data_IF_725430741581
#
_entry.id   IF_725430741581
#
_cell.length_a   1.000
_cell.length_b   1.000
_cell.length_c   1.000
_cell.angle_alpha   90.00
_cell.angle_beta   90.00
_cell.angle_gamma   90.00
#
_symmetry.space_group_name_H-M   'P 1'
#
loop_
_entity.id
_entity.type
_entity.pdbx_description
1 polymer ?
#
# COMPACT_ATOMS: atom_id res chain seq x y z
N UNK A 1 15.35 -37.76 20.21
CA UNK A 1 13.92 -37.21 20.42
C UNK A 1 13.22 -35.87 20.04
N UNK A 2 12.56 -36.31 18.70
CA UNK A 2 11.54 -35.79 17.52
C UNK A 2 10.48 -34.88 18.86
N UNK A 3 10.66 -33.56 18.96
CA UNK A 3 9.68 -32.54 19.37
C UNK A 3 8.58 -32.75 18.25
N UNK A 4 7.90 -33.64 18.43
CA UNK A 4 6.39 -33.73 17.49
C UNK A 4 6.05 -32.56 17.49
N UNK A 5 5.77 -32.06 15.82
CA UNK A 5 5.91 -30.61 15.97
C UNK A 5 4.38 -30.59 15.32
N UNK A 6 3.50 -29.93 16.82
CA UNK A 6 2.22 -29.67 16.85
C UNK A 6 1.88 -28.77 16.12
N UNK A 7 1.16 -29.23 14.93
CA UNK A 7 0.52 -28.06 14.08
C UNK A 7 -0.45 -26.93 14.92
N UNK A 8 -0.37 -25.49 14.40
CA UNK A 8 -0.31 -24.43 15.15
C UNK A 8 -1.83 -24.22 15.23
N UNK A 9 -2.51 -23.77 15.86
CA UNK A 9 -4.22 -23.52 16.36
C UNK A 9 -4.57 -22.85 15.15
N UNK A 10 -5.98 -22.64 14.84
CA UNK A 10 -6.26 -21.71 14.09
C UNK A 10 -6.65 -19.99 14.93
N UNK A 11 -6.15 -19.78 16.20
CA UNK A 11 -5.59 -18.76 16.52
C UNK A 11 -4.00 -18.10 16.58
N UNK A 12 -3.28 -19.11 16.23
CA UNK A 12 -1.61 -19.11 16.40
C UNK A 12 -1.43 -18.65 14.57
N UNK A 13 -2.18 -19.21 13.60
CA UNK A 13 -2.47 -19.19 12.24
C UNK A 13 -2.80 -17.63 11.96
N UNK A 14 -3.91 -17.35 12.69
CA UNK A 14 -4.33 -16.13 12.39
C UNK A 14 -3.55 -14.78 13.08
N UNK A 15 -2.98 -15.08 14.06
CA UNK A 15 -2.12 -14.07 14.55
C UNK A 15 -0.76 -14.08 13.24
N UNK A 16 -0.39 -14.92 12.99
CA UNK A 16 0.73 -15.33 12.07
C UNK A 16 -0.05 -14.58 11.17
N UNK A 17 -1.03 -15.66 10.04
CA UNK A 17 -1.15 -14.43 8.83
C UNK A 17 -1.56 -12.86 9.12
N UNK A 18 -1.99 -12.24 9.90
CA UNK A 18 -2.45 -10.76 10.69
C UNK A 18 -0.31 -9.89 10.27
N UNK A 19 0.27 -10.66 11.08
CA UNK A 19 2.16 -10.01 11.26
C UNK A 19 2.23 -10.18 9.31
N UNK A 20 1.97 -11.51 8.66
CA UNK A 20 2.00 -11.66 7.50
C UNK A 20 2.01 -10.72 6.43
N UNK A 21 0.29 -9.78 6.66
CA UNK A 21 -0.14 -9.11 5.98
C UNK A 21 0.40 -7.96 6.58
N UNK A 22 1.05 -7.48 7.10
CA UNK A 22 1.17 -6.07 8.19
C UNK A 22 2.37 -6.56 7.71
N UNK A 23 3.56 -7.15 7.22
CA UNK A 23 5.02 -7.09 6.26
C UNK A 23 4.92 -7.40 4.84
N UNK A 24 3.66 -7.65 4.18
CA UNK A 24 3.92 -7.81 2.96
C UNK A 24 4.11 -6.73 2.43
N UNK A 25 4.21 -6.52 1.06
CA UNK A 25 4.78 -5.94 0.36
C UNK A 25 3.73 -5.35 -0.87
N UNK A 26 3.70 -4.34 -1.76
CA UNK A 26 3.50 -4.08 -3.19
C UNK A 26 3.19 -5.25 -3.83
N UNK A 27 2.52 -5.69 -4.44
CA UNK A 27 2.62 -7.26 -5.13
C UNK A 27 2.79 -8.21 -4.95
N UNK A 28 3.24 -8.30 -3.47
CA UNK A 28 3.06 -9.55 -2.77
C UNK A 28 1.51 -10.58 -2.83
N UNK A 29 1.69 -11.99 -2.97
CA UNK A 29 0.23 -12.94 -3.22
C UNK A 29 0.63 -14.24 -2.08
N UNK A 30 -0.13 -14.34 -1.12
CA UNK A 30 -0.32 -15.63 -0.44
C UNK A 30 -1.61 -16.34 -0.90
N UNK A 31 -1.53 -17.43 -1.31
CA UNK A 31 -2.39 -18.34 -1.52
C UNK A 31 -1.98 -19.28 -0.20
N UNK A 32 -3.63 -20.11 -0.12
CA UNK A 32 -4.20 -20.99 0.87
C UNK A 32 -4.72 -22.28 0.96
N UNK A 33 -4.32 -23.09 -0.26
CA UNK A 33 -4.85 -23.79 -0.79
C UNK A 33 -5.27 -25.24 0.23
N UNK A 34 -6.09 -25.73 -0.46
CA UNK A 34 -7.11 -27.12 -0.24
C UNK A 34 -7.36 -28.14 -1.37
N UNK A 35 -7.44 -29.53 -0.82
CA UNK A 35 -7.59 -30.10 -2.29
C UNK A 35 -7.54 -29.67 -3.44
N UNK A 36 -6.07 -29.46 -3.57
CA UNK A 36 -5.26 -29.06 -4.91
C UNK A 36 -6.18 -27.60 -5.49
N UNK A 37 -7.22 -27.57 -5.63
CA UNK A 37 -8.21 -26.81 -6.64
C UNK A 37 -9.17 -25.75 -5.97
N UNK A 38 -9.22 -26.13 -4.17
CA UNK A 38 -9.44 -25.19 -3.91
C UNK A 38 -8.60 -23.84 -2.74
N UNK A 39 -8.74 -22.86 -3.07
CA UNK A 39 -8.01 -21.59 -2.54
C UNK A 39 -8.68 -20.55 -1.77
N UNK A 40 -8.35 -19.69 -0.92
CA UNK A 40 -8.58 -18.33 -0.59
C UNK A 40 -6.70 -17.97 -0.70
N UNK A 41 -7.10 -16.34 -1.64
CA UNK A 41 -5.33 -15.48 -1.83
C UNK A 41 -5.94 -14.58 -1.20
N UNK A 42 -4.67 -13.97 -1.29
CA UNK A 42 -4.66 -12.32 -0.92
C UNK A 42 -3.79 -11.82 -1.36
N UNK A 43 -3.92 -10.57 -2.43
CA UNK A 43 -2.56 -9.67 -3.21
C UNK A 43 -2.70 -8.29 -2.45
N UNK A 44 -1.26 -7.51 -2.36
CA UNK A 44 -1.67 -6.69 -1.04
C UNK A 44 -1.35 -5.71 -2.73
N UNK A 45 -1.90 -4.68 -3.07
CA UNK A 45 -1.43 -3.93 -3.62
C UNK A 45 -1.44 -2.16 -2.63
N UNK A 46 -1.06 -1.52 -3.79
CA UNK A 46 -1.07 -0.28 -3.38
C UNK A 46 -1.57 0.20 -2.33
N UNK A 47 -2.76 0.70 -2.35
CA UNK A 47 -3.81 1.41 -1.34
C UNK A 47 -5.18 0.24 -1.36
N UNK A 48 -4.77 -1.28 -1.35
CA UNK A 48 -6.02 -1.69 -1.07
C UNK A 48 -5.49 -3.05 -1.17
N UNK A 49 -6.39 -4.48 -0.49
CA UNK A 49 -6.27 -5.47 -0.36
C UNK A 49 -6.73 -6.27 -1.28
N UNK A 50 -6.81 -7.37 -2.12
CA UNK A 50 -7.72 -7.84 -2.95
C UNK A 50 -7.76 -9.46 -2.44
N UNK A 51 -8.68 -9.65 -1.78
CA UNK A 51 -8.68 -11.40 -1.42
C UNK A 51 -10.04 -11.80 -2.04
N UNK A 52 -9.50 -13.20 -2.82
CA UNK A 52 -10.24 -13.75 -3.56
C UNK A 52 -10.69 -15.87 -2.99
N UNK A 53 -11.81 -15.58 -2.74
CA UNK A 53 -11.74 -17.23 -2.60
C UNK A 53 -12.18 -17.68 -4.09
N UNK A 54 -11.86 -19.41 -3.87
CA UNK A 54 -12.18 -20.34 -5.46
C UNK A 54 -13.52 -21.14 -5.39
N UNK A 55 -14.08 -20.58 -7.02
CA UNK A 55 -15.41 -21.27 -6.86
C UNK A 55 -15.36 -22.04 -7.73
N UNK A 56 -14.40 -22.95 -8.03
CA UNK A 56 -13.79 -23.41 -9.23
C UNK A 56 -14.80 -24.57 -9.41
N UNK A 57 -14.96 -25.15 -11.63
CA UNK A 57 -16.18 -25.98 -11.44
C UNK A 57 -15.32 -27.18 -11.17
N UNK A 58 -14.63 -27.76 -11.27
CA UNK A 58 -13.49 -28.48 -10.72
C UNK A 58 -13.70 -28.80 -9.13
N UNK A 59 -14.07 -27.99 -8.02
CA UNK A 59 -14.34 -27.55 -6.57
C UNK A 59 -15.49 -26.80 -6.48
N UNK A 60 -16.71 -27.01 -6.71
CA UNK A 60 -17.52 -25.67 -6.94
C UNK A 60 -18.31 -25.68 -5.28
N UNK A 61 -18.36 -24.48 -4.99
CA UNK A 61 -18.74 -24.13 -3.37
C UNK A 61 -20.47 -24.79 -3.54
N UNK A 62 -20.96 -25.12 -2.17
CA UNK A 62 -22.06 -25.73 -2.68
C UNK A 62 -23.30 -24.40 -1.90
N UNK A 63 -24.06 -24.49 -2.21
CA UNK A 63 -25.53 -23.52 -1.69
C UNK A 63 -25.07 -22.98 -0.22
N UNK A 64 -24.69 -24.03 0.79
CA UNK A 64 -24.70 -23.58 2.49
C UNK A 64 -23.21 -22.54 2.33
N UNK A 65 -22.15 -22.89 1.40
CA UNK A 65 -20.56 -22.43 1.56
C UNK A 65 -21.02 -21.02 1.02
N UNK A 66 -21.63 -21.10 0.00
CA UNK A 66 -21.86 -20.00 -0.84
C UNK A 66 -22.63 -18.29 0.14
N UNK A 67 -23.91 -19.35 0.90
CA UNK A 67 -24.35 -18.02 1.40
C UNK A 67 -23.98 -17.85 2.70
N UNK A 68 -22.83 -18.33 3.18
CA UNK A 68 -21.74 -17.76 3.83
C UNK A 68 -20.95 -17.20 3.93
N UNK A 69 -20.68 -17.44 2.59
CA UNK A 69 -19.78 -15.71 1.96
C UNK A 69 -20.32 -14.43 1.77
N UNK A 70 -21.74 -14.78 1.26
CA UNK A 70 -22.65 -13.74 0.98
C UNK A 70 -23.12 -13.00 2.59
N UNK A 71 -23.13 -13.72 3.50
CA UNK A 71 -23.43 -13.65 4.78
C UNK A 71 -22.23 -12.83 5.13
N UNK A 72 -21.13 -13.13 5.12
CA UNK A 72 -19.62 -12.73 5.65
C UNK A 72 -18.89 -11.20 4.37
N UNK A 73 -20.10 -10.99 4.16
CA UNK A 73 -19.93 -9.77 2.94
C UNK A 73 -18.55 -9.67 1.89
N UNK A 74 -18.51 -10.93 1.44
CA UNK A 74 -18.58 -11.31 -0.11
C UNK A 74 -18.70 -11.15 -1.31
N UNK A 75 -18.06 -10.55 -1.98
CA UNK A 75 -19.02 -9.76 -3.84
C UNK A 75 -19.03 -11.55 -4.43
N UNK A 76 -20.04 -11.66 -5.46
CA UNK A 76 -20.38 -13.15 -5.67
C UNK A 76 -19.66 -12.91 -6.97
N UNK A 77 -19.07 -14.17 -7.67
CA UNK A 77 -18.24 -14.08 -8.70
C UNK A 77 -18.64 -12.91 -9.84
N UNK A 78 -18.11 -12.07 -10.45
CA UNK A 78 -18.33 -11.25 -11.67
C UNK A 78 -17.77 -12.33 -12.76
N UNK A 79 -18.21 -11.70 -14.31
CA UNK A 79 -18.04 -11.99 -15.31
C UNK A 79 -16.26 -11.47 -15.77
N UNK A 80 -15.74 -11.67 -14.66
CA UNK A 80 -13.73 -11.44 -14.88
C UNK A 80 -12.97 -12.83 -15.49
N UNK A 81 -12.10 -12.57 -14.29
CA UNK A 81 -11.00 -13.99 -14.29
C UNK A 81 -11.22 -15.13 -13.41
N UNK A 82 -12.29 -15.81 -13.95
CA UNK A 82 -12.87 -16.85 -13.08
C UNK A 82 -13.98 -16.59 -12.34
N UNK A 83 -14.61 -17.84 -11.55
CA UNK A 83 -15.45 -17.95 -11.16
C UNK A 83 -14.77 -17.67 -9.42
N UNK A 84 -14.50 -16.47 -9.12
CA UNK A 84 -13.66 -15.69 -7.48
C UNK A 84 -14.78 -15.15 -7.00
N UNK A 85 -14.99 -15.43 -5.59
CA UNK A 85 -15.60 -14.60 -4.60
C UNK A 85 -14.51 -13.48 -4.69
N UNK A 86 -14.88 -11.93 -4.50
CA UNK A 86 -13.86 -11.38 -4.11
C UNK A 86 -14.22 -10.55 -2.71
N UNK A 87 -13.19 -9.68 -2.34
CA UNK A 87 -13.77 -8.66 -1.44
C UNK A 87 -12.43 -7.67 -1.28
N UNK A 88 -12.60 -6.29 -2.17
CA UNK A 88 -11.32 -5.20 -1.69
C UNK A 88 -11.25 -5.16 -0.59
N UNK A 89 -10.67 -4.87 0.23
CA UNK A 89 -10.02 -4.21 1.50
C UNK A 89 -9.13 -3.11 1.48
N UNK A 90 -9.66 -1.62 2.05
CA UNK A 90 -8.33 -0.42 2.11
C UNK A 90 -7.28 -0.51 3.06
N UNK A 91 -6.37 -0.73 2.60
CA UNK A 91 -5.06 -0.68 3.36
C UNK A 91 -4.86 0.29 4.09
N UNK A 92 -4.41 0.40 4.65
CA UNK A 92 -4.02 1.34 6.29
C UNK A 92 -2.77 0.43 7.06
N UNK A 93 -1.90 0.93 7.59
CA UNK A 93 -0.69 0.93 8.34
C UNK A 93 -1.03 0.66 9.74
N UNK A 94 -2.52 -0.14 10.03
CA UNK A 94 -2.31 -0.69 11.62
C UNK A 94 -3.02 -1.67 12.09
N UNK A 95 -2.89 -2.16 13.26
CA UNK A 95 -2.91 -3.88 13.53
C UNK A 95 -4.35 -3.97 13.53
N UNK A 96 -5.60 -3.17 13.78
CA UNK A 96 -6.77 -3.51 13.52
C UNK A 96 -7.06 -4.11 11.93
N UNK A 97 -6.74 -3.56 10.99
CA UNK A 97 -6.94 -3.79 10.15
C UNK A 97 -6.28 -4.93 9.26
N UNK A 98 -4.78 -5.20 9.97
CA UNK A 98 -4.20 -6.77 9.23
C UNK A 98 -5.25 -7.67 10.42
N UNK A 99 -5.50 -7.39 11.12
CA UNK A 99 -6.53 -8.19 12.28
C UNK A 99 -7.34 -8.89 11.43
N UNK A 100 -8.37 -7.36 11.24
CA UNK A 100 -9.93 -8.25 10.19
C UNK A 100 -9.84 -8.62 8.93
N UNK A 101 -8.53 -8.55 8.07
CA UNK A 101 -7.97 -9.03 7.13
C UNK A 101 -8.02 -10.77 7.19
N UNK A 102 -7.29 -10.78 8.32
CA UNK A 102 -6.42 -11.95 8.98
C UNK A 102 -7.77 -13.21 9.31
N UNK A 103 -8.68 -12.50 10.33
CA UNK A 103 -9.88 -12.39 10.73
C UNK A 103 -10.84 -13.09 9.81
N UNK A 104 -11.28 -12.27 8.55
CA UNK A 104 -12.23 -12.84 7.44
C UNK A 104 -11.88 -13.77 6.83
N UNK A 105 -10.45 -13.95 6.26
CA UNK A 105 -9.64 -15.32 5.55
C UNK A 105 -10.02 -16.01 6.45
N UNK A 106 -9.61 -16.29 7.89
CA UNK A 106 -9.58 -17.85 8.81
C UNK A 106 -10.54 -18.34 8.75
N UNK A 107 -11.87 -16.94 8.86
CA UNK A 107 -13.65 -17.46 9.44
C UNK A 107 -13.80 -18.29 8.07
N UNK A 108 -13.56 -17.47 7.12
CA UNK A 108 -13.90 -17.91 5.61
C UNK A 108 -13.58 -19.44 5.51
N UNK A 109 -12.39 -20.05 6.27
CA UNK A 109 -11.50 -21.25 5.82
C UNK A 109 -12.05 -22.35 7.33
N UNK A 110 -12.30 -21.76 8.02
CA UNK A 110 -12.93 -22.55 9.36
C UNK A 110 -14.43 -22.95 8.99
N UNK A 111 -15.42 -21.75 8.34
CA UNK A 111 -16.48 -21.13 9.00
C UNK A 111 -17.51 -21.83 7.35
N UNK A 112 -17.04 -21.22 6.64
CA UNK A 112 -17.95 -21.41 5.03
C UNK A 112 -17.11 -22.66 3.80
N UNK A 113 -15.67 -22.88 4.69
CA UNK A 113 -14.95 -23.59 3.81
C UNK A 113 -15.45 -24.96 4.73
N UNK A 114 -15.16 -25.32 6.10
CA UNK A 114 -14.78 -26.05 6.80
C UNK A 114 -14.18 -26.88 7.38
N UNK A 115 -12.59 -26.34 7.15
CA UNK A 115 -11.27 -27.00 7.12
C UNK A 115 -11.36 -26.83 8.88
N UNK A 116 -10.70 -27.98 9.23
CA UNK A 116 -10.64 -28.49 10.61
C UNK A 116 -9.46 -28.04 11.53
N UNK A 117 -8.55 -27.60 10.79
CA UNK A 117 -6.79 -27.53 10.70
C UNK A 117 -6.19 -26.68 9.92
N UNK A 118 -5.39 -25.84 10.60
CA UNK A 118 -4.68 -25.00 9.28
C UNK A 118 -3.13 -25.82 8.53
N UNK A 119 -3.62 -26.59 9.28
CA UNK A 119 -2.30 -28.05 9.05
C UNK A 119 -3.05 -28.62 7.41
N UNK A 120 -4.48 -28.63 7.14
CA UNK A 120 -5.07 -28.92 6.70
C UNK A 120 -4.84 -27.88 4.72
N UNK A 121 -3.96 -27.24 4.99
CA UNK A 121 -3.68 -25.99 3.90
C UNK A 121 -2.16 -26.45 3.46
N UNK A 122 -1.90 -26.00 2.05
CA UNK A 122 -0.61 -25.66 1.58
C UNK A 122 -0.57 -24.27 1.00
N UNK A 123 0.71 -23.37 1.87
CA UNK A 123 0.84 -22.13 1.77
C UNK A 123 1.49 -22.19 1.08
N UNK A 124 1.29 -21.25 -0.41
CA UNK A 124 2.72 -20.47 -1.04
C UNK A 124 2.43 -19.23 -0.85
N UNK A 125 3.76 -18.40 -0.33
CA UNK A 125 3.49 -16.90 -0.77
C UNK A 125 4.76 -16.19 -1.21
N UNK A 126 4.76 -15.52 -2.41
CA UNK A 126 5.79 -14.94 -3.47
C UNK A 126 5.45 -13.75 -3.73
N UNK A 127 6.25 -12.72 -4.35
CA UNK A 127 5.73 -11.30 -4.67
C UNK A 127 5.65 -11.86 -6.76
N UNK A 128 4.05 -11.28 -6.82
CA UNK A 128 3.94 -11.39 -8.26
C UNK A 128 4.61 -10.68 -9.09
N UNK A 129 5.32 -9.32 -8.88
CA UNK A 129 6.46 -8.72 -9.36
C UNK A 129 7.84 -9.68 -9.97
N UNK A 130 8.66 -9.91 -8.51
CA UNK A 130 9.64 -10.32 -8.77
C UNK A 130 9.85 -11.91 -8.80
N UNK A 131 8.85 -12.70 -8.50
CA UNK A 131 8.59 -14.11 -8.73
C UNK A 131 9.35 -14.78 -7.60
N UNK A 132 9.96 -13.83 -6.15
CA UNK A 132 10.73 -14.43 -4.97
C UNK A 132 9.97 -15.02 -4.07
N UNK A 133 9.39 -15.96 -3.75
CA UNK A 133 8.62 -17.17 -2.44
C UNK A 133 9.57 -16.12 -1.18
N UNK A 134 8.40 -16.59 -0.45
CA UNK A 134 8.60 -15.52 0.81
C UNK A 134 7.75 -16.84 2.11
N UNK A 135 8.14 -16.84 3.15
CA UNK A 135 7.31 -17.41 4.35
C UNK A 135 6.52 -16.71 4.77
N UNK A 136 5.27 -16.97 4.94
CA UNK A 136 4.51 -16.23 5.80
C UNK A 136 4.34 -16.69 7.08
N UNK A 137 4.52 -15.82 8.15
CA UNK A 137 4.73 -16.41 9.77
C UNK A 137 3.78 -16.75 10.62
N UNK A 138 3.73 -18.00 9.88
CA UNK A 138 2.48 -18.89 10.83
C UNK A 138 2.72 -19.72 11.69
N UNK A 139 3.82 -19.84 11.67
CA UNK A 139 4.79 -20.40 12.88
C UNK A 139 5.27 -19.74 14.28
N UNK A 140 5.04 -20.05 15.52
CA UNK A 140 5.07 -19.21 17.04
C UNK A 140 6.68 -18.49 16.80
N UNK A 141 7.84 -19.21 16.57
CA UNK A 141 9.21 -18.24 16.32
C UNK A 141 9.10 -17.11 15.40
N UNK A 142 8.29 -17.29 13.63
CA UNK A 142 8.61 -16.68 13.21
C UNK A 142 7.35 -15.54 13.13
N UNK A 143 6.67 -16.04 14.01
CA UNK A 143 5.36 -14.78 14.51
C UNK A 143 5.85 -13.51 15.03
N UNK A 144 6.50 -14.22 16.39
CA UNK A 144 7.37 -13.00 16.93
C UNK A 144 8.40 -12.07 16.39
N UNK A 145 9.19 -12.80 15.47
CA UNK A 145 9.86 -11.76 14.36
C UNK A 145 9.09 -10.98 13.45
N UNK A 146 8.23 -11.71 12.61
CA UNK A 146 7.30 -10.60 12.22
C UNK A 146 6.45 -9.28 12.95
N UNK A 147 6.02 -9.87 13.93
CA UNK A 147 5.37 -8.95 14.83
C UNK A 147 6.31 -7.48 14.85
N UNK A 148 7.39 -8.28 15.40
CA UNK A 148 8.85 -6.86 16.14
C UNK A 148 8.91 -6.02 14.66
N UNK A 149 8.76 -6.76 13.40
CA UNK A 149 8.75 -5.80 11.77
C UNK A 149 7.91 -5.16 11.87
N UNK A 150 6.80 -5.39 12.44
CA UNK A 150 5.03 -4.65 12.05
C UNK A 150 4.86 -3.74 12.72
N UNK A 151 5.84 -4.39 14.46
CA UNK A 151 5.72 -2.54 14.79
C UNK A 151 7.05 -1.49 14.97
N UNK A 152 8.03 -2.04 14.11
CA UNK A 152 8.61 -1.25 13.27
C UNK A 152 8.26 -0.13 12.33
N UNK A 153 7.80 -1.17 11.45
CA UNK A 153 6.73 -0.57 10.57
C UNK A 153 5.60 0.45 10.53
N UNK A 154 4.88 0.55 12.05
CA UNK A 154 4.22 1.03 12.57
C UNK A 154 4.38 2.40 12.96
N UNK A 155 5.98 2.42 13.99
CA UNK A 155 6.43 3.20 14.56
C UNK A 155 7.24 3.84 13.70
N UNK A 156 7.42 4.18 12.26
CA UNK A 156 7.98 4.66 11.30
C UNK A 156 7.24 5.67 10.69
N UNK A 157 5.99 4.51 10.09
CA UNK A 157 4.71 5.63 10.12
C UNK A 157 4.29 6.82 10.75
N UNK A 158 3.99 6.19 12.11
CA UNK A 158 3.66 7.61 12.85
C UNK A 158 5.00 8.56 13.22
N UNK A 159 6.66 8.53 12.60
CA UNK A 159 7.91 9.34 12.79
C UNK A 159 7.72 10.24 11.97
N UNK A 160 7.12 9.50 10.59
CA UNK A 160 6.93 10.20 9.31
C UNK A 160 5.69 11.01 9.71
N UNK A 161 4.18 11.25 9.98
CA UNK A 161 3.51 11.64 10.24
C UNK A 161 4.20 12.80 10.99
N UNK A 162 4.83 12.18 12.28
CA UNK A 162 5.10 13.79 13.12
C UNK A 162 6.07 14.48 12.68
N UNK A 163 7.01 14.26 11.48
CA UNK A 163 8.06 14.87 10.64
C UNK A 163 7.36 15.53 9.76
N UNK A 164 6.19 15.10 8.84
CA UNK A 164 5.49 15.98 8.21
C UNK A 164 4.85 17.22 8.72
N UNK A 165 4.60 16.86 9.89
CA UNK A 165 3.60 18.06 10.83
C UNK A 165 4.69 19.26 11.58
N UNK A 166 5.82 18.59 11.40
CA UNK A 166 6.78 19.08 12.47
C UNK A 166 7.16 20.21 10.69
N UNK A 167 7.30 19.76 9.88
CA UNK A 167 8.14 20.46 8.56
C UNK A 167 6.56 21.35 8.51
N UNK A 168 5.65 20.98 8.25
CA UNK A 168 4.89 21.93 7.87
C UNK A 168 4.38 23.50 9.36
N UNK A 169 4.61 22.83 10.24
CA UNK A 169 4.49 24.08 11.37
C UNK A 169 5.85 24.68 11.08
N UNK A 170 7.20 24.42 11.00
CA UNK A 170 8.58 25.28 10.30
C UNK A 170 8.38 25.72 9.65
N UNK A 171 8.09 25.76 7.95
CA UNK A 171 7.51 26.69 7.11
C UNK A 171 6.86 27.36 7.17
N UNK A 172 6.38 27.85 8.67
CA UNK A 172 5.34 29.16 8.89
C UNK A 172 4.08 29.79 7.56
N UNK A 173 3.93 28.75 7.11
CA UNK A 173 2.95 28.70 6.33
C UNK A 173 1.59 28.48 6.20
N UNK A 174 0.18 28.77 6.04
CA UNK A 174 -0.88 28.98 5.37
C UNK A 174 -1.01 27.49 4.57
N UNK A 175 -0.05 26.81 5.10
CA UNK A 175 0.13 25.54 3.74
C UNK A 175 -0.90 24.90 4.21
N UNK A 176 -1.93 24.50 2.90
CA UNK A 176 -3.30 23.29 2.89
C UNK A 176 -2.00 22.19 2.72
N UNK A 177 -2.52 20.86 3.22
CA UNK A 177 -1.56 20.24 3.27
C UNK A 177 -2.75 18.95 2.26
N UNK A 178 -2.65 18.23 1.73
CA UNK A 178 -3.08 17.69 1.00
C UNK A 178 -2.22 16.14 1.22
N UNK A 179 -2.46 14.99 2.64
CA UNK A 179 -1.42 13.96 3.34
C UNK A 179 -1.71 12.65 1.87
N UNK A 180 -1.10 12.55 1.70
CA UNK A 180 -0.88 10.98 0.88
C UNK A 180 -1.08 9.86 2.34
N UNK A 181 -1.81 8.85 2.82
CA UNK A 181 -1.56 7.97 3.22
C UNK A 181 -0.64 7.16 3.04
N UNK A 182 0.29 6.48 3.51
CA UNK A 182 1.45 5.56 4.26
C UNK A 182 0.27 4.30 2.92
N UNK A 183 1.74 4.19 2.16
CA UNK A 183 1.22 2.70 1.25
C UNK A 183 1.94 1.41 1.55
N UNK A 184 1.34 0.71 1.51
CA UNK A 184 2.36 -1.07 1.14
C UNK A 184 3.74 -0.86 0.50
N UNK A 185 5.14 -1.14 1.15
CA UNK A 185 6.06 -0.97 1.05
C UNK A 185 6.62 -2.05 -0.11
N UNK A 186 7.64 -1.60 -0.70
CA UNK A 186 8.29 -2.04 -2.67
C UNK A 186 9.02 -3.00 -1.73
N UNK A 187 9.65 -3.08 -0.10
CA UNK A 187 10.55 -3.90 0.23
C UNK A 187 9.99 -4.85 1.68
N UNK A 188 10.20 -5.46 2.03
CA UNK A 188 10.00 -6.14 3.53
C UNK A 188 10.68 -5.09 4.41
N UNK A 189 9.93 -4.96 5.47
CA UNK A 189 10.66 -4.29 6.93
C UNK A 189 12.04 -5.53 6.87
N UNK A 190 12.71 -5.27 7.65
CA UNK A 190 14.03 -5.88 8.05
C UNK A 190 14.15 -4.88 8.97
N UNK A 191 15.03 -5.17 10.58
CA UNK A 191 16.07 -4.27 11.04
C UNK A 191 16.81 -2.92 10.05
N UNK A 192 17.01 -3.53 9.36
CA UNK A 192 18.34 -3.02 8.64
C UNK A 192 17.56 -2.11 7.73
N UNK A 193 16.23 -2.54 7.29
CA UNK A 193 15.45 -2.05 5.99
C UNK A 193 13.95 -0.98 6.68
N UNK A 194 13.72 -0.68 7.69
CA UNK A 194 12.29 -0.35 8.45
C UNK A 194 12.11 1.06 8.13
N UNK A 195 11.71 0.97 6.90
CA UNK A 195 11.80 2.37 6.65
C UNK A 195 11.09 2.74 4.89
N UNK A 196 11.34 1.72 3.46
CA UNK A 196 10.57 1.56 2.38
C UNK A 196 9.38 2.05 2.16
N UNK A 197 8.67 2.96 2.46
CA UNK A 197 7.12 3.69 2.16
C UNK A 197 7.43 4.47 1.91
N UNK A 198 6.08 4.30 0.62
CA UNK A 198 5.29 5.91 0.26
C UNK A 198 4.83 6.66 0.93
N UNK A 199 5.09 8.02 1.79
CA UNK A 199 4.61 8.44 2.63
C UNK A 199 5.17 10.19 2.10
N UNK A 200 5.18 9.99 1.01
CA UNK A 200 4.47 11.34 0.08
C UNK A 200 3.80 12.62 0.94
N UNK A 201 4.02 13.71 0.85
CA UNK A 201 2.90 14.84 1.21
C UNK A 201 3.27 15.77 0.03
N UNK A 202 1.85 16.21 -0.08
CA UNK A 202 2.12 17.34 -1.66
C UNK A 202 0.98 18.46 -0.59
N UNK A 203 1.94 19.36 -0.70
CA UNK A 203 1.46 20.79 -0.28
C UNK A 203 1.51 22.04 -0.70
N UNK A 204 0.13 22.82 -0.89
CA UNK A 204 0.07 23.94 -1.74
C UNK A 204 0.72 24.99 -0.25
N UNK A 205 1.52 25.79 -0.79
CA UNK A 205 2.14 26.49 -0.41
C UNK A 205 1.81 27.88 -0.75
N UNK A 206 0.88 28.67 -0.11
CA UNK A 206 0.55 30.28 -0.32
C UNK A 206 1.31 31.47 0.10
N UNK A 207 1.13 32.64 0.22
CA UNK A 207 1.88 33.99 0.03
C UNK A 207 2.45 34.14 -1.42
N UNK A 208 3.87 35.01 -1.37
CA UNK A 208 3.63 35.78 -2.33
C UNK A 208 4.63 35.11 -3.27
N UNK A 209 4.94 33.89 -3.11
CA UNK A 209 5.48 33.03 -3.84
C UNK A 209 4.88 31.46 -3.79
N UNK A 210 3.48 31.70 -4.36
CA UNK A 210 2.80 30.20 -4.17
C UNK A 210 3.33 29.21 -5.37
N UNK A 211 3.35 27.83 -4.31
CA UNK A 211 3.83 26.80 -5.29
C UNK A 211 3.37 25.73 -4.71
N UNK A 212 3.70 24.47 -5.42
CA UNK A 212 3.66 23.16 -4.53
C UNK A 212 4.63 22.53 -4.09
N UNK A 213 4.61 22.11 -2.73
CA UNK A 213 5.77 21.41 -2.18
C UNK A 213 5.70 19.96 -2.40
N UNK A 214 6.31 18.57 -2.70
CA UNK A 214 6.41 17.71 -2.57
C UNK A 214 7.35 17.24 -1.44
N UNK A 215 6.74 16.79 -0.06
CA UNK A 215 7.81 15.94 0.90
C UNK A 215 7.89 14.57 0.27
N UNK A 216 9.13 13.93 -0.11
CA UNK A 216 9.57 12.57 -0.27
C UNK A 216 10.31 12.22 0.99
N UNK A 217 9.42 11.53 1.85
CA UNK A 217 9.79 10.60 3.06
C UNK A 217 10.60 9.54 2.47
N UNK A 218 11.65 9.16 3.06
CA UNK A 218 12.40 7.87 2.78
C UNK A 218 12.68 7.50 3.90
N UNK A 219 12.81 6.38 4.63
CA UNK A 219 13.15 5.51 5.68
C UNK A 219 14.55 5.44 6.10
N UNK A 220 14.82 5.15 6.80
CA UNK A 220 15.93 5.56 7.88
C UNK A 220 17.71 5.07 6.71
N UNK A 221 17.55 4.21 6.39
CA UNK A 221 18.37 3.24 5.26
C UNK A 221 18.75 4.36 4.18
N UNK A 222 17.66 5.55 3.85
CA UNK A 222 18.07 6.66 2.88
C UNK A 222 17.85 5.79 1.27
N UNK A 223 17.02 4.29 1.88
CA UNK A 223 16.01 3.96 0.72
C UNK A 223 15.10 4.45 0.23
N UNK A 224 14.45 4.62 -1.37
CA UNK A 224 13.48 5.10 -1.83
C UNK A 224 12.44 3.97 -2.42
N UNK A 225 11.50 4.40 -1.85
CA UNK A 225 10.14 3.31 -2.53
C UNK A 225 10.62 3.82 -4.04
N UNK A 226 9.75 2.82 -5.27
CA UNK A 226 9.89 2.71 -6.44
C UNK A 226 8.67 1.97 -7.20
N UNK A 227 7.96 2.98 -8.25
CA UNK A 227 6.97 2.26 -9.05
C UNK A 227 6.57 2.68 -10.11
N UNK A 228 5.93 1.41 -10.89
CA UNK A 228 5.35 1.55 -12.18
C UNK A 228 4.39 2.91 -12.82
N UNK A 229 5.02 3.42 -13.11
CA UNK A 229 4.23 4.84 -13.69
C UNK A 229 4.22 4.66 -15.11
N UNK A 230 2.95 5.19 -15.54
CA UNK A 230 3.17 4.99 -17.21
C UNK A 230 4.53 5.91 -17.60
N UNK A 231 4.85 5.66 -18.84
CA UNK A 231 5.68 7.06 -19.74
C UNK A 231 4.95 8.41 -19.82
N UNK A 232 5.74 9.25 -20.36
CA UNK A 232 5.64 10.56 -20.29
C UNK A 232 4.21 10.80 -21.47
N UNK A 233 3.07 11.74 -20.51
CA UNK A 233 1.61 11.63 -21.34
C UNK A 233 2.54 12.17 -23.26
N UNK A 234 1.55 11.73 -24.10
CA UNK A 234 2.52 11.71 -25.50
C UNK A 234 3.41 11.05 -25.90
N UNK A 235 4.22 9.87 -25.32
CA UNK A 235 5.22 9.53 -25.50
C UNK A 235 4.46 8.03 -25.46
N UNK A 236 4.31 6.86 -26.22
CA UNK A 236 4.17 6.11 -26.88
C UNK A 236 5.19 5.00 -25.85
N UNK A 237 4.70 4.03 -24.92
CA UNK A 237 6.01 3.35 -24.33
C UNK A 237 5.41 2.45 -23.54
N UNK A 238 6.47 1.36 -22.94
CA UNK A 238 6.03 0.69 -21.48
C UNK A 238 5.79 1.32 -20.16
N UNK A 239 5.27 0.95 -19.55
CA UNK A 239 5.52 1.61 -17.71
C UNK A 239 6.78 1.44 -17.26
N UNK A 240 7.49 2.57 -16.93
CA UNK A 240 8.59 2.60 -16.38
C UNK A 240 9.30 2.65 -14.70
N UNK A 241 9.88 1.86 -14.05
CA UNK A 241 9.96 2.06 -12.69
C UNK A 241 10.82 3.92 -12.13
N UNK A 242 9.80 4.29 -11.75
CA UNK A 242 9.86 5.45 -11.14
C UNK A 242 10.59 5.57 -9.95
N UNK A 243 11.91 6.30 -9.30
CA UNK A 243 11.41 6.26 -7.69
C UNK A 243 11.40 7.29 -7.30
N UNK A 244 10.97 7.28 -5.81
CA UNK A 244 10.58 8.57 -5.26
C UNK A 244 11.14 9.74 -5.16
N UNK A 245 10.79 10.40 -5.37
CA UNK A 245 11.07 12.00 -5.62
C UNK A 245 12.05 12.15 -7.20
N UNK A 246 11.86 11.25 -7.77
CA UNK A 246 11.71 11.41 -9.28
C UNK A 246 10.80 12.39 -9.78
N UNK A 247 11.15 12.72 -11.30
CA UNK A 247 10.26 13.80 -11.78
C UNK A 247 9.13 12.81 -12.21
N UNK A 248 9.22 11.70 -12.92
CA UNK A 248 8.07 10.27 -13.33
C UNK A 248 7.49 10.46 -12.08
N UNK A 249 8.08 10.06 -10.92
CA UNK A 249 6.99 9.65 -9.96
C UNK A 249 6.40 10.93 -9.44
N UNK A 250 7.17 12.10 -9.18
CA UNK A 250 6.13 13.70 -8.97
C UNK A 250 4.94 13.33 -9.90
N UNK A 251 5.20 13.54 -11.43
CA UNK A 251 4.12 13.56 -11.93
C UNK A 251 2.85 12.74 -11.90
N UNK A 252 3.11 11.61 -11.31
CA UNK A 252 2.38 9.94 -11.56
C UNK A 252 1.70 10.64 -10.00
N UNK A 253 2.43 11.04 -8.95
CA UNK A 253 1.75 11.44 -7.51
C UNK A 253 0.69 12.40 -7.93
N UNK A 254 1.19 13.66 -8.91
CA UNK A 254 0.46 14.60 -8.67
C UNK A 254 -1.22 14.42 -10.21
N UNK A 255 -0.83 13.28 -10.65
CA UNK A 255 -1.66 13.23 -11.83
C UNK A 255 -2.68 11.81 -11.64
N UNK A 256 -2.46 10.76 -10.82
CA UNK A 256 -2.59 9.55 -10.99
C UNK A 256 -2.99 9.20 -9.52
N UNK A 257 -2.52 9.77 -8.17
CA UNK A 257 -2.94 9.40 -7.07
C UNK A 257 -4.37 9.52 -6.57
N UNK A 258 -4.71 8.32 -6.06
CA UNK A 258 -6.24 8.57 -5.89
C UNK A 258 -6.54 9.06 -4.49
N UNK A 259 -5.49 9.04 -3.73
CA UNK A 259 -5.95 9.95 -2.39
C UNK A 259 -5.30 11.33 -2.37
N UNK A 260 -4.99 12.29 -3.34
CA UNK A 260 -4.43 13.38 -4.08
C UNK A 260 -5.86 13.34 -4.43
N UNK A 261 -6.09 12.97 -5.32
CA UNK A 261 -7.44 13.03 -6.44
C UNK A 261 -8.85 13.50 -4.76
N UNK A 262 -8.55 12.41 -4.27
CA UNK A 262 -10.22 12.57 -2.74
C UNK A 262 -9.80 13.54 -1.97
N UNK A 263 -8.73 14.25 -1.48
CA UNK A 263 -8.30 15.21 -0.67
C UNK A 263 -8.99 16.32 -2.06
N UNK A 264 -8.55 16.66 -2.93
CA UNK A 264 -8.67 17.49 -3.98
C UNK A 264 -10.22 18.01 -4.08
N UNK A 265 -10.71 16.41 -4.30
CA UNK A 265 -12.31 16.62 -4.26
C UNK A 265 -12.85 17.01 -2.90
N UNK A 266 -12.20 16.80 -2.13
CA UNK A 266 -12.85 17.35 -0.94
C UNK A 266 -12.57 18.88 -0.47
N UNK A 267 -11.77 19.47 -0.91
CA UNK A 267 -11.26 20.83 -0.93
C UNK A 267 -12.03 21.28 -2.39
N UNK A 268 -12.23 21.62 -2.68
CA UNK A 268 -12.15 22.27 -4.49
C UNK A 268 -11.54 23.62 -4.57
N UNK A 269 -11.62 24.35 -3.90
CA UNK A 269 -10.89 26.01 -3.71
C UNK A 269 -9.42 25.35 -3.85
N UNK A 270 -8.71 24.50 -3.01
CA UNK A 270 -7.47 23.84 -3.07
C UNK A 270 -7.17 23.49 -4.48
N UNK A 271 -8.34 22.42 -4.79
CA UNK A 271 -7.98 21.88 -6.15
C UNK A 271 -7.89 23.32 -7.29
N UNK A 272 -8.66 24.26 -7.56
CA UNK A 272 -8.67 25.49 -8.38
C UNK A 272 -7.09 25.96 -7.94
N UNK A 273 -6.64 25.97 -6.74
CA UNK A 273 -5.32 26.88 -6.11
C UNK A 273 -4.60 26.42 -7.32
N UNK A 274 -4.41 25.59 -7.10
CA UNK A 274 -3.05 24.24 -7.38
C UNK A 274 -3.31 24.32 -8.94
N UNK A 275 -4.63 23.96 -9.28
CA UNK A 275 -4.68 24.17 -10.94
C UNK A 275 -4.43 25.34 -11.37
N UNK A 276 -4.36 26.26 -10.89
CA UNK A 276 -4.23 27.95 -11.46
C UNK A 276 -2.63 27.97 -11.52
N UNK A 277 -2.29 27.87 -10.31
CA UNK A 277 -0.79 27.39 -10.39
C UNK A 277 0.21 26.38 -11.24
N UNK A 278 -0.23 25.53 -11.75
CA UNK A 278 0.12 24.42 -12.83
C UNK A 278 -0.12 25.17 -14.24
N UNK A 279 -0.82 25.79 -14.24
CA UNK A 279 -1.20 26.81 -15.64
C UNK A 279 -0.46 27.45 -15.80
N UNK A 280 0.48 27.80 -14.76
CA UNK A 280 1.17 29.26 -15.13
C UNK A 280 2.60 28.63 -15.80
N UNK A 281 2.87 27.31 -15.86
CA UNK A 281 3.75 27.00 -16.81
C UNK A 281 5.22 26.64 -16.33
N UNK A 282 5.26 27.57 -15.20
CA UNK A 282 6.57 28.08 -14.81
C UNK A 282 6.89 26.46 -14.04
N UNK A 283 8.53 26.28 -13.92
CA UNK A 283 9.26 25.01 -13.77
C UNK A 283 8.76 25.06 -12.44
N UNK A 284 9.37 26.46 -11.46
CA UNK A 284 9.22 26.23 -10.16
C UNK A 284 8.19 26.58 -9.22
N UNK A 285 7.37 26.05 -9.80
CA UNK A 285 5.84 26.02 -9.37
C UNK A 285 6.06 24.73 -8.29
N UNK A 286 6.63 23.87 -9.10
CA UNK A 286 6.84 22.04 -8.20
C UNK A 286 8.05 22.30 -7.54
N UNK A 287 8.10 21.93 -6.19
CA UNK A 287 9.50 22.31 -5.55
C UNK A 287 9.23 20.63 -4.78
N UNK A 288 10.32 19.78 -4.84
CA UNK A 288 10.32 18.78 -4.40
C UNK A 288 11.36 18.82 -3.07
N UNK A 289 11.48 18.05 -2.28
CA UNK A 289 12.31 18.27 -1.04
C UNK A 289 12.47 16.40 -0.58
N UNK A 290 13.12 16.00 -0.22
CA UNK A 290 13.51 14.61 0.45
C UNK A 290 13.78 14.93 1.84
N UNK A 291 13.16 14.39 2.46
CA UNK A 291 12.74 13.81 4.30
C UNK A 291 13.75 12.66 4.32
N UNK A 292 14.38 12.65 5.10
CA UNK A 292 15.36 11.88 5.28
C UNK A 292 14.95 11.63 7.28
N UNK A 293 14.30 10.63 7.82
CA UNK A 293 15.03 10.48 9.77
C UNK A 293 15.48 9.17 9.70
N UNK A 294 16.71 9.20 10.15
CA UNK A 294 17.62 9.03 10.84
C UNK A 294 17.12 7.87 12.12
N UNK A 295 17.57 6.57 12.63
CA UNK A 295 17.58 5.48 13.51
C UNK A 295 17.69 6.41 15.20
N UNK A 296 18.32 7.74 14.80
CA UNK A 296 17.84 8.77 16.37
C UNK A 296 17.08 9.22 16.59
N UNK A 297 16.18 9.22 15.51
CA UNK A 297 15.42 10.51 14.96
C UNK A 297 15.95 11.84 14.47
N UNK A 298 16.68 11.73 14.01
CA UNK A 298 17.59 13.22 13.54
C UNK A 298 16.55 13.20 11.86
N UNK A 299 16.09 14.66 11.84
CA UNK A 299 15.88 14.87 10.44
C UNK A 299 16.85 15.21 9.57
N UNK A 300 16.73 14.75 8.38
CA UNK A 300 17.52 15.69 7.63
C UNK A 300 16.45 16.21 6.15
N UNK A 301 16.64 16.98 5.48
CA UNK A 301 15.78 17.77 4.43
C UNK A 301 16.33 18.21 3.55
N UNK A 302 16.34 17.50 2.58
CA UNK A 302 17.36 18.32 1.28
C UNK A 302 16.83 18.61 0.04
N UNK A 303 17.17 19.44 -0.47
CA UNK A 303 16.15 19.90 -1.68
C UNK A 303 16.45 19.21 -3.08
N UNK A 304 15.14 18.38 -3.42
CA UNK A 304 15.64 17.80 -4.53
C UNK A 304 15.80 18.58 -6.21
N UNK A 305 16.85 18.38 -7.16
CA UNK A 305 17.03 19.28 -8.21
C UNK A 305 16.16 18.56 -9.07
N UNK A 306 15.08 18.91 -9.29
CA UNK A 306 14.22 18.34 -10.48
C UNK A 306 14.55 18.97 -11.50
N UNK A 307 14.77 18.29 -13.16
CA UNK A 307 15.16 19.41 -14.23
C UNK A 307 13.32 19.59 -14.63
N UNK A 308 13.35 21.14 -14.86
CA UNK A 308 11.85 21.53 -15.13
C UNK A 308 11.30 20.71 -16.72
N UNK A 309 11.91 20.37 -17.34
CA UNK A 309 11.60 19.52 -18.56
C UNK A 309 11.25 17.98 -18.20
N UNK A 310 11.68 17.41 -17.32
CA UNK A 310 11.75 16.34 -16.78
C UNK A 310 10.44 16.11 -15.57
N UNK A 311 9.89 17.47 -15.63
CA UNK A 311 8.48 17.24 -14.71
C UNK A 311 7.69 17.77 -15.44
N UNK A 312 7.29 18.67 -16.23
CA UNK A 312 6.65 18.83 -17.48
C UNK A 312 5.55 19.51 -17.01
N UNK A 313 5.59 20.77 -16.47
CA UNK A 313 4.69 21.21 -15.70
C UNK A 313 3.65 21.79 -16.71
N UNK A 314 3.69 21.72 -18.19
CA UNK A 314 2.62 22.36 -18.25
C UNK A 314 1.50 20.98 -19.15
N UNK A 315 1.72 19.72 -18.88
CA UNK A 315 1.20 18.56 -19.12
C UNK A 315 0.68 17.75 -18.23
N UNK A 316 0.43 18.74 -16.61
CA UNK A 316 0.22 18.28 -15.55
C UNK A 316 -1.11 18.43 -15.31
N UNK A 317 -1.82 17.64 -14.86
CA UNK A 317 -3.54 17.78 -14.55
C UNK A 317 -3.83 17.17 -13.18
N UNK A 318 -3.92 17.95 -12.18
CA UNK A 318 -4.29 16.86 -11.29
C UNK A 318 -5.65 16.37 -11.19
N UNK A 319 -5.59 15.07 -10.79
CA UNK A 319 -6.48 13.90 -10.42
C UNK A 319 -7.86 14.54 -10.20
N UNK A 320 -9.13 14.53 -11.11
CA UNK A 320 -10.33 14.82 -10.42
C UNK A 320 -10.52 13.39 -10.25
N UNK A 321 -11.40 13.58 -9.17
CA UNK A 321 -12.34 12.57 -8.71
C UNK A 321 -13.07 12.19 -9.28
N UNK A 322 -13.39 11.02 -10.63
CA UNK A 322 -14.33 10.33 -11.25
C UNK A 322 -14.59 9.70 -9.67
N UNK A 323 -15.86 9.92 -9.39
CA UNK A 323 -16.69 9.30 -8.36
C UNK A 323 -17.47 8.57 -9.36
N UNK A 324 -17.09 7.01 -9.28
CA UNK A 324 -18.22 6.09 -10.17
C UNK A 324 -19.10 5.76 -9.39
N UNK A 325 -19.77 6.44 -10.87
CA UNK A 325 -21.64 6.61 -10.14
C UNK A 325 -22.25 5.45 -10.14
#
# INVERSE_FOLDING_TARGET
MEIASRSPSWETFRRGLAAGIGRGCIDDAVILAWDELGFVQFIQGDDTIDIQVSDNKALPLDARQRAALVAAGWDPPGGGFGPLWSREVRWRPDHQMFDEVAQLITATLQEAIGLRSPADLDIKAFSTYSGDDFELPVTPGEYERAASDVELRLADVRLHDATAAFLIDKEGLSARTVAVPARAADRRPTHADAGEYFLDRVLYVDGDDPHILVLSHVGPSGLTGSRLVPPRPGVDGPFIRAEQGSAPYLRYLLQRNVTVAAALAADPELCERMSALLRTGRADVIRARRVAVDSSGSVTVTTMRLAPQDVDVPTLRLPVSSVPS
#
